data_IF_695474867200
#
_entry.id   IF_695474867200
#
_cell.length_a   1.000
_cell.length_b   1.000
_cell.length_c   1.000
_cell.angle_alpha   90.00
_cell.angle_beta   90.00
_cell.angle_gamma   90.00
#
_symmetry.space_group_name_H-M   'P 1'
#
loop_
_entity.id
_entity.type
_entity.pdbx_description
1 polymer ?
#
# COMPACT_ATOMS: atom_id res chain seq x y z
N UNK A 1 -22.19 -59.21 4.96
CA UNK A 1 -22.34 -58.70 3.76
C UNK A 1 -22.85 -56.85 4.09
N UNK A 2 -21.83 -56.08 4.09
CA UNK A 2 -22.15 -54.55 3.37
C UNK A 2 -21.03 -53.35 3.98
N UNK A 3 -20.24 -53.30 3.52
CA UNK A 3 -19.84 -52.39 2.86
C UNK A 3 -19.69 -51.05 3.87
N UNK A 4 -18.41 -51.00 4.58
CA UNK A 4 -17.61 -49.76 4.70
C UNK A 4 -17.37 -48.85 3.64
N UNK A 5 -18.94 -48.42 3.18
CA UNK A 5 -18.17 -46.93 2.56
C UNK A 5 -18.24 -45.92 3.41
N UNK A 6 -16.57 -45.75 3.96
CA UNK A 6 -16.35 -44.75 3.95
C UNK A 6 -16.40 -43.58 3.19
N UNK A 7 -17.05 -42.83 3.46
CA UNK A 7 -17.44 -41.48 2.75
C UNK A 7 -15.95 -40.96 2.55
N UNK A 8 -15.14 -41.08 1.61
CA UNK A 8 -13.96 -40.46 0.92
C UNK A 8 -15.23 -39.01 0.53
N UNK A 9 -14.59 -38.29 1.09
CA UNK A 9 -15.36 -36.39 1.42
C UNK A 9 -15.18 -36.33 -0.69
N UNK A 10 -16.78 -36.04 -0.77
CA UNK A 10 -16.51 -36.10 -2.23
C UNK A 10 -16.19 -34.63 -3.17
N UNK A 11 -15.21 -33.91 -1.89
CA UNK A 11 -14.74 -32.34 -2.40
C UNK A 11 -13.76 -32.22 -1.99
N UNK A 12 -12.58 -32.61 -3.08
CA UNK A 12 -11.14 -31.71 -2.64
C UNK A 12 -11.54 -29.88 -2.46
N UNK A 13 -10.78 -30.13 -1.21
CA UNK A 13 -10.83 -28.65 -0.56
C UNK A 13 -9.65 -27.76 -1.67
N UNK A 14 -10.29 -27.43 -2.62
CA UNK A 14 -9.08 -26.67 -3.14
C UNK A 14 -8.36 -25.53 -2.61
N UNK A 15 -8.83 -25.30 -1.62
CA UNK A 15 -7.76 -24.52 -0.41
C UNK A 15 -7.05 -25.17 0.49
N UNK A 16 -7.42 -26.13 0.75
CA UNK A 16 -6.31 -27.16 1.06
C UNK A 16 -4.94 -27.82 0.71
N UNK A 17 -5.62 -27.67 -0.40
CA UNK A 17 -4.42 -28.92 -1.55
C UNK A 17 -3.52 -27.68 -2.20
N UNK A 18 -4.24 -26.99 -2.32
CA UNK A 18 -3.06 -25.63 -3.46
C UNK A 18 -3.38 -24.57 -2.32
N UNK A 19 -2.04 -24.31 -1.84
CA UNK A 19 -1.62 -23.39 -0.76
C UNK A 19 -2.01 -21.63 -1.18
N UNK A 20 -1.65 -21.10 -3.11
CA UNK A 20 -2.12 -20.12 -3.16
C UNK A 20 -3.34 -19.60 -2.99
N UNK A 21 -4.69 -21.18 -3.09
CA UNK A 21 -6.07 -20.36 -3.21
C UNK A 21 -6.24 -20.25 -1.70
N UNK A 22 -5.41 -20.29 -0.99
CA UNK A 22 -5.95 -19.59 0.33
C UNK A 22 -5.75 -18.24 0.77
N UNK A 23 -4.86 -17.60 -0.11
CA UNK A 23 -4.31 -16.30 -0.24
C UNK A 23 -5.65 -15.23 -1.46
N UNK A 24 -6.20 -15.89 -2.17
CA UNK A 24 -6.76 -14.90 -2.82
C UNK A 24 -8.40 -15.25 -2.75
N UNK A 25 -8.91 -15.54 -1.85
CA UNK A 25 -9.96 -16.09 -1.49
C UNK A 25 -11.23 -15.14 -2.00
N UNK A 26 -10.88 -13.57 -1.84
CA UNK A 26 -11.84 -12.86 -2.21
C UNK A 26 -11.10 -11.63 -3.04
N UNK A 27 -11.60 -10.66 -3.80
CA UNK A 27 -11.22 -9.63 -4.60
C UNK A 27 -10.69 -8.56 -3.86
N UNK A 28 -10.96 -8.71 -2.22
CA UNK A 28 -10.70 -7.92 -1.50
C UNK A 28 -9.02 -8.50 -1.21
N UNK A 29 -8.45 -9.73 -0.99
CA UNK A 29 -7.30 -9.53 -0.78
C UNK A 29 -5.74 -9.54 -2.04
N UNK A 30 -6.51 -9.01 -2.87
CA UNK A 30 -5.26 -8.98 -3.83
C UNK A 30 -5.42 -7.12 -3.77
N UNK A 31 -6.52 -6.42 -3.61
CA UNK A 31 -6.18 -4.98 -3.32
C UNK A 31 -5.69 -4.63 -2.00
N UNK A 32 -5.51 -5.54 -1.20
CA UNK A 32 -5.12 -5.51 0.42
C UNK A 32 -3.13 -5.40 -0.42
N UNK A 33 -2.91 -6.44 -0.78
CA UNK A 33 -1.47 -6.79 -1.36
C UNK A 33 -1.49 -5.27 -2.34
N UNK A 34 -1.84 -5.05 -3.58
CA UNK A 34 -1.50 -4.12 -3.80
C UNK A 34 -1.23 -2.36 -2.69
N UNK A 35 -2.34 -2.22 -2.27
CA UNK A 35 -2.26 -1.22 -1.64
C UNK A 35 -1.32 -1.31 -0.17
N UNK A 36 -1.32 -2.82 0.48
CA UNK A 36 0.00 -2.47 1.38
C UNK A 36 1.12 -2.44 0.87
N UNK A 37 2.02 -2.90 -0.31
CA UNK A 37 2.55 -2.46 -1.17
C UNK A 37 2.78 -1.02 -1.35
N UNK A 38 1.99 -0.68 -1.88
CA UNK A 38 1.66 0.66 -2.72
C UNK A 38 2.22 1.85 -1.37
N UNK A 39 1.84 1.31 -0.28
CA UNK A 39 1.98 2.43 0.99
C UNK A 39 3.36 2.95 1.34
N UNK A 40 4.23 1.47 1.32
CA UNK A 40 5.65 0.75 1.67
C UNK A 40 6.03 2.04 0.48
N UNK A 41 5.88 1.69 -0.92
CA UNK A 41 6.77 2.43 -1.89
C UNK A 41 6.52 4.03 -1.79
N UNK A 42 5.27 4.19 -1.56
CA UNK A 42 4.85 6.04 -1.27
C UNK A 42 5.69 6.41 -0.56
N UNK A 43 6.02 5.54 1.08
CA UNK A 43 6.42 6.14 2.07
C UNK A 43 8.31 6.45 1.65
N UNK A 44 9.02 5.19 0.79
CA UNK A 44 10.14 4.95 0.41
C UNK A 44 9.79 6.48 -1.07
N UNK A 45 9.60 6.56 -1.53
CA UNK A 45 9.51 7.53 -2.45
C UNK A 45 9.76 8.61 -1.64
N UNK A 46 8.74 9.54 -0.89
CA UNK A 46 8.35 10.29 -0.45
C UNK A 46 9.45 10.49 0.39
N UNK A 47 10.18 9.79 0.76
CA UNK A 47 11.19 9.64 1.33
C UNK A 47 12.81 10.47 0.88
N UNK A 48 12.64 9.91 -0.22
CA UNK A 48 13.94 10.18 -1.05
C UNK A 48 13.26 11.95 -1.52
N UNK A 49 12.57 11.77 -1.49
CA UNK A 49 12.17 13.70 -2.63
C UNK A 49 12.34 14.54 -1.85
N UNK A 50 12.22 13.61 -0.38
CA UNK A 50 12.08 14.78 0.50
C UNK A 50 13.37 15.11 0.73
N UNK A 51 14.62 14.38 0.55
CA UNK A 51 15.96 14.43 0.75
C UNK A 51 16.88 15.21 -0.36
N UNK A 52 16.25 14.60 -1.32
CA UNK A 52 16.87 14.89 -2.99
C UNK A 52 16.32 16.39 -3.04
N UNK A 53 14.89 16.89 -2.45
CA UNK A 53 14.24 18.31 -2.13
C UNK A 53 14.93 19.03 -1.56
N UNK A 54 15.11 18.43 -0.37
CA UNK A 54 16.06 19.28 0.84
C UNK A 54 17.44 19.84 0.49
N UNK A 55 18.40 18.70 0.01
CA UNK A 55 19.83 19.16 -1.02
C UNK A 55 19.79 19.78 -1.72
N UNK A 56 18.64 20.26 -2.63
CA UNK A 56 18.84 20.66 -4.09
C UNK A 56 18.36 22.59 -3.63
N UNK A 57 17.66 22.37 -2.61
CA UNK A 57 17.66 23.86 -2.05
C UNK A 57 18.59 24.31 -1.55
N UNK A 58 19.69 23.45 -0.31
CA UNK A 58 20.56 24.14 0.60
C UNK A 58 21.44 24.66 -1.01
N UNK A 59 21.81 23.65 -1.91
CA UNK A 59 22.98 24.21 -2.77
C UNK A 59 22.33 25.14 -3.38
N UNK A 60 21.05 25.43 -3.88
CA UNK A 60 20.91 26.31 -4.62
C UNK A 60 21.01 27.86 -4.07
N UNK A 61 20.85 27.59 -2.52
CA UNK A 61 20.78 28.59 -1.88
C UNK A 61 22.30 29.13 -1.54
N UNK A 62 23.03 27.84 -1.31
CA UNK A 62 24.60 28.96 -1.39
C UNK A 62 25.41 29.14 -3.20
N UNK A 63 24.67 28.89 -3.87
CA UNK A 63 25.23 29.05 -5.32
C UNK A 63 24.73 30.28 -5.90
N UNK A 64 23.47 30.93 -5.24
CA UNK A 64 22.96 31.54 -6.05
C UNK A 64 22.09 31.48 -7.03
N UNK A 65 22.39 30.18 -7.74
CA UNK A 65 21.45 29.75 -8.73
C UNK A 65 19.45 29.62 -8.42
N UNK A 66 18.87 30.84 -9.07
CA UNK A 66 17.77 30.86 -8.81
C UNK A 66 16.93 29.36 -9.08
N UNK A 67 17.27 28.73 -10.58
CA UNK A 67 16.73 28.07 -10.72
C UNK A 67 16.88 26.76 -9.90
N UNK A 68 17.40 26.58 -9.83
CA UNK A 68 18.15 25.37 -8.22
C UNK A 68 16.96 25.93 -7.58
N UNK A 69 16.87 26.98 -6.68
CA UNK A 69 15.83 27.19 -5.95
C UNK A 69 14.46 26.77 -5.73
N UNK A 70 13.90 27.46 -7.06
CA UNK A 70 12.71 27.23 -7.46
C UNK A 70 12.23 25.83 -8.11
N UNK A 71 13.42 25.19 -8.17
CA UNK A 71 13.11 23.98 -8.35
C UNK A 71 13.04 22.97 -7.19
N UNK A 72 13.52 23.43 -6.36
CA UNK A 72 14.06 22.48 -5.05
C UNK A 72 12.35 23.15 -4.10
N UNK A 73 11.83 24.48 -4.17
CA UNK A 73 10.93 24.76 -3.81
C UNK A 73 9.20 23.74 -4.69
N UNK A 74 9.55 23.64 -5.53
CA UNK A 74 7.99 23.06 -6.19
C UNK A 74 8.59 21.62 -5.84
N UNK A 75 9.59 20.85 -5.88
CA UNK A 75 9.86 19.76 -4.87
C UNK A 75 9.24 19.65 -3.94
N UNK A 76 9.41 20.08 -2.63
CA UNK A 76 9.07 20.36 -1.64
C UNK A 76 7.39 20.39 -1.27
N UNK A 77 6.90 21.25 -2.25
CA UNK A 77 5.47 21.44 -2.24
C UNK A 77 5.08 19.87 -2.72
N UNK A 78 5.55 19.32 -3.59
CA UNK A 78 5.23 17.90 -4.23
C UNK A 78 5.21 17.16 -3.08
N UNK A 79 6.41 17.07 -2.64
CA UNK A 79 6.15 15.80 -1.51
C UNK A 79 5.33 16.32 -0.49
N UNK A 80 5.44 17.15 0.39
CA UNK A 80 3.84 17.40 1.18
C UNK A 80 2.83 17.25 0.66
N UNK A 81 2.70 17.71 -0.52
CA UNK A 81 1.45 17.44 -1.02
C UNK A 81 0.77 16.02 -1.20
N UNK A 82 2.36 14.97 -1.79
CA UNK A 82 1.66 13.44 -1.84
C UNK A 82 2.05 13.41 -0.39
N UNK A 83 2.58 13.33 0.47
CA UNK A 83 2.33 12.95 1.92
C UNK A 83 0.92 13.05 2.24
N UNK A 84 0.31 14.59 1.99
CA UNK A 84 -1.41 14.60 2.71
C UNK A 84 -1.74 14.28 1.83
N UNK A 85 -2.12 13.38 0.10
CA UNK A 85 -2.83 12.65 -0.37
C UNK A 85 -2.46 11.39 0.31
N UNK A 86 -1.43 10.86 0.56
CA UNK A 86 -1.33 9.44 1.16
C UNK A 86 -1.95 9.21 2.54
N UNK A 87 -1.81 9.91 3.44
CA UNK A 87 -2.62 10.72 4.77
C UNK A 87 -4.03 10.52 4.35
N UNK A 88 -4.19 11.62 3.49
CA UNK A 88 -5.63 11.15 3.11
C UNK A 88 -6.21 10.12 2.51
N UNK A 89 -5.61 9.34 1.60
CA UNK A 89 -6.05 7.69 1.58
C UNK A 89 -6.78 6.84 2.77
N UNK A 90 -6.11 7.01 3.69
CA UNK A 90 -6.03 6.15 4.95
C UNK A 90 -7.84 6.43 5.08
N UNK A 91 -8.17 7.88 5.16
CA UNK A 91 -9.96 7.68 5.60
C UNK A 91 -10.88 7.30 3.99
N UNK A 92 -10.00 7.01 2.71
CA UNK A 92 -11.31 6.00 1.73
C UNK A 92 -11.06 4.89 2.08
N UNK A 93 -9.51 4.44 2.58
CA UNK A 93 -9.27 2.84 2.59
C UNK A 93 -10.13 2.46 3.51
N UNK A 94 -10.35 2.75 4.85
CA UNK A 94 -11.05 2.90 5.86
C UNK A 94 -13.18 2.54 5.83
N UNK A 95 -13.00 3.71 4.45
CA UNK A 95 -14.67 3.82 4.06
C UNK A 95 -15.01 2.05 3.34
N UNK A 96 -13.91 1.53 2.59
CA UNK A 96 -14.12 0.56 1.47
C UNK A 96 -14.03 -0.37 2.68
N UNK A 97 -13.03 -0.71 3.55
CA UNK A 97 -13.30 -1.85 4.65
C UNK A 97 -14.14 -1.66 5.41
N UNK A 98 -15.37 -0.83 5.46
CA UNK A 98 -15.98 -1.20 6.24
C UNK A 98 -17.73 -1.44 5.39
N UNK A 99 -17.44 -1.00 4.19
CA UNK A 99 -18.32 -1.01 3.13
C UNK A 99 -18.30 -3.06 2.64
N UNK A 100 -16.58 -3.36 2.92
CA UNK A 100 -16.89 -4.70 2.21
C UNK A 100 -16.35 -5.56 2.76
N UNK A 101 -16.14 -5.17 4.44
CA UNK A 101 -16.31 -6.29 5.70
C UNK A 101 -14.57 -6.81 5.64
N UNK A 102 -13.76 -6.56 4.87
CA UNK A 102 -12.87 -7.09 4.62
C UNK A 102 -11.36 -6.12 4.95
N UNK A 103 -10.33 -6.35 5.87
CA UNK A 103 -9.20 -5.57 6.64
C UNK A 103 -8.32 -5.76 5.13
N UNK A 104 -8.63 -4.20 4.72
CA UNK A 104 -7.50 -4.30 3.32
C UNK A 104 -5.98 -3.31 4.12
N UNK A 105 -5.88 -2.92 5.01
CA UNK A 105 -5.26 -2.38 5.90
C UNK A 105 -4.56 -2.77 7.46
N UNK A 106 -3.81 -3.94 7.66
CA UNK A 106 -3.76 -4.39 9.02
C UNK A 106 -3.12 -2.94 9.54
N UNK A 107 -2.65 -1.84 9.83
CA UNK A 107 -2.70 -0.82 10.38
C UNK A 107 -3.65 -0.41 11.41
N UNK A 108 -3.87 -1.06 12.33
CA UNK A 108 -4.45 -0.94 13.47
C UNK A 108 -3.76 0.45 14.32
N UNK A 109 -4.34 1.08 14.00
CA UNK A 109 -4.31 2.42 15.15
C UNK A 109 -4.93 2.37 16.45
N UNK A 110 -4.17 1.76 17.15
CA UNK A 110 -4.97 1.82 18.89
C UNK A 110 -5.22 3.46 19.17
#
# INVERSE_FOLDING_TARGET
>A
MNRVFAQAPTGVDISKVFAPAQHFSKIGDLVSVIVQNAFVLAGIIAFVLVIAAGFGMIVGAGSGDTKQLEQGKKAITAAVLGLIIIVGSFWIIQIIETITGQTLLPLKLE
#
